data_IF_061386213214
#
_entry.id   IF_061386213214
#
_cell.length_a   1.000
_cell.length_b   1.000
_cell.length_c   1.000
_cell.angle_alpha   90.00
_cell.angle_beta   90.00
_cell.angle_gamma   90.00
#
_symmetry.space_group_name_H-M   'P 1'
#
loop_
_entity.id
_entity.type
_entity.pdbx_description
1 polymer ?
#
# COMPACT_ATOMS: atom_id res chain seq x y z
N UNK A 1 33.51 0.22 -0.32
CA UNK A 1 32.43 0.83 -1.14
C UNK A 1 30.90 0.53 -0.25
N UNK A 2 30.73 2.15 -0.24
CA UNK A 2 30.01 2.04 0.99
C UNK A 2 28.75 1.67 0.37
N UNK A 3 27.87 0.96 0.74
CA UNK A 3 26.58 0.80 0.74
C UNK A 3 25.58 1.38 1.55
N UNK A 4 25.15 2.83 1.06
CA UNK A 4 24.07 3.82 1.57
C UNK A 4 22.78 2.85 1.77
N UNK A 5 22.51 2.10 2.42
CA UNK A 5 21.22 1.94 2.67
C UNK A 5 19.92 3.98 2.50
N UNK A 6 19.47 3.58 1.49
CA UNK A 6 18.99 4.72 1.59
C UNK A 6 17.46 5.08 2.78
N UNK A 7 17.98 6.36 3.41
CA UNK A 7 17.58 6.56 4.41
C UNK A 7 16.05 6.22 4.50
N UNK A 8 15.87 5.32 5.56
CA UNK A 8 13.87 5.04 5.80
C UNK A 8 13.59 6.60 6.34
N UNK A 9 12.95 6.78 5.11
CA UNK A 9 12.35 8.26 4.98
C UNK A 9 11.40 8.36 5.85
N UNK A 10 11.15 8.86 6.86
CA UNK A 10 10.48 8.90 8.08
C UNK A 10 8.96 10.23 7.34
N UNK A 11 8.25 9.48 6.97
CA UNK A 11 6.90 10.94 7.47
C UNK A 11 6.27 10.87 8.00
N UNK A 12 6.49 12.03 8.82
CA UNK A 12 5.61 12.63 9.79
C UNK A 12 3.94 12.79 9.81
N UNK A 13 3.09 11.68 11.24
CA UNK A 13 2.02 11.53 11.28
C UNK A 13 1.18 12.77 10.76
N UNK A 14 1.33 13.96 11.20
CA UNK A 14 0.64 14.84 11.01
C UNK A 14 0.89 15.36 9.37
N UNK A 15 1.94 14.98 8.44
CA UNK A 15 2.28 15.14 6.64
C UNK A 15 1.41 14.20 6.21
N UNK A 16 1.43 12.76 6.88
CA UNK A 16 0.71 11.55 6.20
C UNK A 16 -1.12 12.03 6.56
N UNK A 17 -1.11 12.33 7.67
CA UNK A 17 -2.61 12.80 7.58
C UNK A 17 -3.25 13.57 6.68
N UNK A 18 -2.43 15.15 6.34
CA UNK A 18 -2.73 16.10 5.26
C UNK A 18 -2.69 15.56 4.22
N UNK A 19 -1.47 14.59 3.81
CA UNK A 19 -1.25 14.19 2.38
C UNK A 19 -3.14 13.02 2.18
N UNK A 20 -3.40 12.43 3.43
CA UNK A 20 -4.37 11.12 2.81
C UNK A 20 -5.29 12.13 2.35
N UNK A 21 -5.44 13.48 3.15
CA UNK A 21 -6.82 14.27 2.90
C UNK A 21 -6.79 15.05 1.33
N UNK A 22 -5.94 15.27 1.16
CA UNK A 22 -5.50 15.77 -0.43
C UNK A 22 -5.08 14.65 -1.43
N UNK A 23 -5.15 13.16 -0.84
CA UNK A 23 -5.35 12.42 -2.12
C UNK A 23 -7.12 12.28 -1.75
N UNK A 24 -7.35 12.04 -0.94
CA UNK A 24 -9.04 12.05 -0.64
C UNK A 24 -10.27 12.82 -1.67
N UNK A 25 -9.68 14.37 -1.61
CA UNK A 25 -9.69 15.39 -2.41
C UNK A 25 -9.61 15.59 -3.32
N UNK A 26 -8.81 14.88 -4.48
CA UNK A 26 -8.51 14.16 -5.76
C UNK A 26 -7.24 15.17 -6.10
N UNK A 27 -6.83 15.75 -4.90
CA UNK A 27 -5.75 16.79 -5.31
C UNK A 27 -3.86 16.40 -5.16
N UNK A 28 -3.67 15.36 -5.85
CA UNK A 28 -2.56 14.47 -6.23
C UNK A 28 -1.48 14.97 -5.84
N UNK A 29 -1.29 16.25 -7.14
CA UNK A 29 -0.44 16.85 -7.00
C UNK A 29 0.10 17.83 -5.71
N UNK A 30 -0.78 18.51 -5.17
CA UNK A 30 -0.43 19.35 -4.02
C UNK A 30 -0.28 17.71 -2.78
N UNK A 31 -0.41 16.79 -2.84
CA UNK A 31 -0.05 15.90 -1.78
C UNK A 31 1.57 15.21 -2.09
N UNK A 32 1.85 15.20 -3.38
CA UNK A 32 3.26 15.11 -3.89
C UNK A 32 4.07 16.15 -3.28
N UNK A 33 3.64 17.22 -3.61
CA UNK A 33 4.31 18.69 -2.99
C UNK A 33 4.66 18.54 -1.96
N UNK A 34 3.14 18.69 -1.02
CA UNK A 34 3.57 18.39 0.36
C UNK A 34 4.40 17.40 1.50
N UNK A 35 4.40 16.08 0.43
CA UNK A 35 5.47 14.68 1.02
C UNK A 35 6.92 15.07 0.88
N UNK A 36 6.73 15.95 -0.03
CA UNK A 36 8.53 16.07 -0.80
C UNK A 36 9.02 17.68 0.39
N UNK A 37 8.51 18.07 0.58
CA UNK A 37 8.74 19.49 1.08
C UNK A 37 8.92 18.96 2.26
N UNK A 38 8.12 18.38 3.45
CA UNK A 38 8.70 17.77 4.47
C UNK A 38 9.51 16.79 4.62
N UNK A 39 9.57 16.05 3.42
CA UNK A 39 10.50 15.07 3.87
C UNK A 39 11.87 14.64 2.97
N UNK A 40 12.03 16.31 2.22
CA UNK A 40 13.36 16.30 0.94
C UNK A 40 13.53 14.97 0.08
N UNK A 41 12.67 14.38 -0.53
CA UNK A 41 12.08 13.19 -1.16
C UNK A 41 12.49 13.81 -2.75
N UNK A 42 12.72 13.15 -3.61
CA UNK A 42 12.55 13.26 -5.18
C UNK A 42 11.05 12.99 -5.59
N UNK A 43 11.02 13.71 -7.17
CA UNK A 43 9.74 13.46 -7.28
C UNK A 43 9.30 12.38 -6.94
N UNK A 44 10.14 11.14 -7.96
CA UNK A 44 9.76 9.48 -7.90
C UNK A 44 9.46 9.20 -6.33
N UNK A 45 10.28 8.83 -5.64
CA UNK A 45 9.71 8.58 -4.28
C UNK A 45 8.53 9.45 -3.48
N UNK A 46 8.32 10.31 -3.77
CA UNK A 46 6.93 11.25 -3.34
C UNK A 46 5.74 10.94 -3.74
N UNK A 47 5.74 10.55 -5.36
CA UNK A 47 5.32 9.90 -6.09
C UNK A 47 4.39 8.81 -5.69
N UNK A 48 5.23 7.89 -5.34
CA UNK A 48 5.22 6.17 -5.05
C UNK A 48 4.64 6.20 -3.72
N UNK A 49 5.09 7.16 -2.91
CA UNK A 49 4.82 7.27 -1.19
C UNK A 49 2.98 7.65 -1.57
N UNK A 50 2.28 8.99 -2.39
CA UNK A 50 1.16 9.65 -2.33
C UNK A 50 0.30 8.29 -3.26
N UNK A 51 0.80 7.67 -4.09
CA UNK A 51 -0.02 6.58 -4.62
C UNK A 51 -0.33 5.14 -3.64
N UNK A 52 0.96 4.95 -3.22
CA UNK A 52 0.56 4.35 -1.61
C UNK A 52 -0.87 4.37 -0.59
N UNK A 53 -0.97 6.13 -0.39
CA UNK A 53 -1.93 6.50 -0.10
C UNK A 53 -3.26 6.57 -0.81
N UNK A 54 -3.19 6.69 -1.97
CA UNK A 54 -4.19 6.77 -2.82
C UNK A 54 -4.67 4.89 -2.78
N UNK A 55 -4.04 4.09 -2.70
CA UNK A 55 -4.26 2.80 -2.49
C UNK A 55 -4.62 2.36 -1.45
N UNK A 56 -4.62 3.21 -0.34
CA UNK A 56 -5.53 2.68 0.78
C UNK A 56 -6.77 3.17 1.04
N UNK A 57 -6.63 4.51 0.28
CA UNK A 57 -7.96 5.56 0.25
C UNK A 57 -9.02 4.27 -0.40
N UNK A 58 -8.29 4.08 -1.38
CA UNK A 58 -9.53 3.00 -2.81
C UNK A 58 -9.67 1.95 -1.81
N UNK A 59 -9.13 1.18 -1.03
CA UNK A 59 -9.15 0.00 0.02
C UNK A 59 -10.17 -0.14 0.82
N UNK A 60 -10.21 1.79 1.34
CA UNK A 60 -11.15 1.76 2.71
C UNK A 60 -12.34 1.29 1.81
N UNK A 61 -12.82 2.13 0.52
CA UNK A 61 -13.68 2.00 -0.10
C UNK A 61 -14.45 0.77 -0.59
N UNK A 62 -13.83 -0.40 -0.72
CA UNK A 62 -14.40 -1.75 -1.41
C UNK A 62 -14.38 -2.49 -0.49
N UNK A 63 -15.55 -2.93 -0.02
CA UNK A 63 -16.47 -3.99 1.28
C UNK A 63 -15.48 -4.94 1.06
N UNK A 64 -14.96 -6.25 1.76
CA UNK A 64 -14.44 -6.86 1.48
C UNK A 64 -14.92 -8.36 0.60
N UNK A 65 -16.32 -8.19 1.04
CA UNK A 65 -16.77 -9.12 -0.14
C UNK A 65 -16.73 -8.86 -2.09
N UNK A 66 -16.65 -8.00 -2.09
CA UNK A 66 -15.84 -7.37 -3.93
C UNK A 66 -14.53 -7.60 -3.41
N UNK A 67 -13.70 -7.49 -2.65
CA UNK A 67 -12.30 -7.50 -2.51
C UNK A 67 -12.12 -9.36 -3.00
N UNK A 68 -12.99 -10.23 -2.14
CA UNK A 68 -13.16 -11.83 -2.50
C UNK A 68 -13.55 -12.04 -3.93
N UNK A 69 -14.44 -11.51 -4.42
CA UNK A 69 -14.84 -11.45 -6.00
C UNK A 69 -13.62 -11.29 -7.04
N UNK A 70 -13.12 -9.85 -6.54
CA UNK A 70 -12.25 -9.67 -7.55
C UNK A 70 -10.78 -10.66 -7.61
N UNK A 71 -10.59 -11.05 -6.09
CA UNK A 71 -9.21 -11.79 -5.90
C UNK A 71 -9.52 -13.13 -6.80
N UNK A 72 -10.96 -13.40 -6.61
CA UNK A 72 -11.48 -14.98 -7.57
C UNK A 72 -11.57 -14.61 -9.06
N UNK A 73 -11.75 -13.67 -10.00
CA UNK A 73 -11.74 -13.16 -11.48
C UNK A 73 -10.05 -12.84 -11.40
N UNK A 74 -9.18 -12.43 -10.49
CA UNK A 74 -8.07 -12.31 -10.83
C UNK A 74 -6.98 -13.32 -11.27
N UNK A 75 -7.54 -14.58 -10.26
CA UNK A 75 -7.02 -15.84 -10.25
C UNK A 75 -7.39 -16.49 -11.51
N UNK A 76 -8.60 -16.32 -11.77
CA UNK A 76 -8.98 -17.15 -12.72
C UNK A 76 -8.34 -16.41 -14.38
N UNK A 77 -7.60 -14.98 -14.13
CA UNK A 77 -6.71 -14.19 -15.23
C UNK A 77 -8.04 -13.73 -15.81
N UNK A 78 -8.90 -12.93 -15.43
CA UNK A 78 -9.79 -11.57 -15.43
C UNK A 78 -10.09 -10.70 -15.05
N UNK A 79 -8.60 -9.81 -14.76
CA UNK A 79 -8.36 -8.68 -14.36
C UNK A 79 -9.66 -7.71 -14.72
N UNK A 80 -10.04 -7.78 -16.27
CA UNK A 80 -11.14 -6.41 -16.53
C UNK A 80 -12.63 -6.91 -16.24
N UNK A 81 -12.95 -8.22 -15.66
CA UNK A 81 -14.18 -8.29 -15.05
C UNK A 81 -13.82 -7.78 -13.41
N UNK A 82 -12.60 -8.49 -12.77
CA UNK A 82 -12.70 -7.53 -11.60
C UNK A 82 -12.67 -6.40 -11.08
N UNK A 83 -11.58 -5.60 -12.36
CA UNK A 83 -12.46 -4.12 -12.27
C UNK A 83 -14.17 -3.75 -12.39
N UNK A 84 -14.42 -4.42 -13.38
CA UNK A 84 -16.09 -3.95 -13.52
C UNK A 84 -16.51 -4.24 -12.20
N UNK A 85 -16.53 -5.41 -11.97
CA UNK A 85 -16.79 -6.10 -10.18
C UNK A 85 -16.55 -4.83 -9.37
N UNK A 86 -15.57 -4.38 -8.87
CA UNK A 86 -15.42 -3.43 -8.11
C UNK A 86 -16.03 -1.99 -8.10
N UNK A 87 -16.10 -1.75 -9.41
CA UNK A 87 -16.74 -0.28 -10.19
C UNK A 87 -18.63 -0.72 -9.93
N UNK A 88 -18.98 -2.00 -10.30
CA UNK A 88 -20.25 -2.22 -9.99
C UNK A 88 -20.82 -1.80 -8.23
N UNK A 89 -19.70 -2.27 -7.57
CA UNK A 89 -20.50 -2.50 -6.33
C UNK A 89 -19.63 -1.26 -5.34
N UNK A 90 -19.08 -0.56 -6.18
CA UNK A 90 -18.93 0.59 -5.13
C UNK A 90 -18.68 1.98 -5.63
N UNK A 91 -18.71 2.96 -5.04
CA UNK A 91 -18.36 4.00 -6.05
C UNK A 91 -17.41 4.62 -6.44
N UNK A 92 -16.39 3.90 -7.06
CA UNK A 92 -15.07 3.93 -7.57
C UNK A 92 -15.65 4.38 -8.80
N UNK A 93 -14.72 5.31 -9.76
CA UNK A 93 -14.40 5.37 -10.78
C UNK A 93 -14.39 4.42 -12.03
N UNK A 94 -14.07 4.12 -13.01
CA UNK A 94 -13.48 3.42 -14.06
C UNK A 94 -11.75 3.14 -14.11
N UNK A 95 -11.19 4.56 -14.11
CA UNK A 95 -10.08 4.61 -13.46
C UNK A 95 -9.23 4.29 -12.44
N UNK A 96 -9.76 4.29 -10.92
CA UNK A 96 -9.59 3.64 -9.99
C UNK A 96 -9.86 2.41 -9.56
N UNK A 97 -11.02 2.04 -10.26
CA UNK A 97 -10.71 0.49 -9.82
C UNK A 97 -9.79 -0.16 -10.77
N UNK A 98 -9.60 0.23 -11.98
CA UNK A 98 -8.92 -0.49 -12.34
C UNK A 98 -7.59 -0.74 -11.71
N UNK A 99 -7.01 0.82 -11.35
CA UNK A 99 -6.27 1.16 -10.59
C UNK A 99 -6.00 -0.23 -9.23
N UNK A 100 -6.74 0.27 -8.65
CA UNK A 100 -7.26 -0.65 -7.78
C UNK A 100 -6.53 -2.31 -8.01
N UNK A 101 -7.68 -2.64 -8.86
CA UNK A 101 -7.21 -4.42 -9.40
C UNK A 101 -6.16 -4.53 -9.81
N UNK A 102 -5.08 -3.87 -10.79
CA UNK A 102 -4.03 -3.81 -11.07
C UNK A 102 -3.21 -3.60 -9.90
N UNK A 103 -3.42 -2.92 -8.51
CA UNK A 103 -2.63 -3.23 -7.19
C UNK A 103 -3.02 -4.56 -6.62
N UNK A 104 -4.12 -5.28 -6.61
CA UNK A 104 -4.09 -6.66 -5.97
C UNK A 104 -3.23 -7.48 -7.13
N UNK A 105 -3.54 -7.12 -7.99
CA UNK A 105 -2.50 -8.37 -9.02
C UNK A 105 -1.06 -8.25 -8.33
N UNK A 106 -0.93 -6.67 -8.35
CA UNK A 106 0.81 -6.59 -7.93
C UNK A 106 1.04 -6.86 -6.18
N UNK A 107 -0.20 -7.86 -6.01
CA UNK A 107 -0.05 -8.26 -4.19
C UNK A 107 0.06 -6.51 -3.27
N UNK A 108 -0.45 -5.76 -3.88
CA UNK A 108 -0.63 -4.57 -3.13
C UNK A 108 -2.52 -4.32 -2.98
N UNK A 109 -2.84 -5.20 -1.96
CA UNK A 109 -4.28 -5.06 -1.23
C UNK A 109 -4.63 -5.68 0.07
N UNK A 110 -5.39 -5.56 1.29
CA UNK A 110 -5.93 -5.96 2.15
C UNK A 110 -5.71 -7.58 2.05
N UNK A 111 -5.87 -8.36 0.56
CA UNK A 111 -5.65 -9.55 0.83
C UNK A 111 -4.60 -10.28 0.61
N UNK A 112 -3.81 -9.94 1.06
CA UNK A 112 -2.33 -10.77 1.61
C UNK A 112 -2.42 -10.83 2.85
N UNK A 113 -2.24 -11.86 2.61
CA UNK A 113 -2.21 -12.66 4.25
C UNK A 113 -0.85 -11.99 5.00
N UNK A 114 -0.81 -10.95 6.46
CA UNK A 114 0.18 -10.50 7.06
C UNK A 114 1.83 -11.49 6.77
N UNK A 115 1.73 -12.69 6.65
CA UNK A 115 2.70 -13.00 6.12
C UNK A 115 3.04 -13.28 4.71
N UNK A 116 2.14 -12.89 3.82
CA UNK A 116 2.66 -12.32 2.34
C UNK A 116 3.02 -11.27 1.80
N UNK A 117 2.27 -10.12 3.22
CA UNK A 117 3.05 -8.67 3.11
C UNK A 117 4.51 -8.91 3.47
N UNK A 118 4.86 -9.38 4.36
CA UNK A 118 6.23 -9.49 5.10
C UNK A 118 7.09 -9.78 4.17
N UNK A 119 6.74 -11.02 3.44
CA UNK A 119 7.19 -11.85 2.73
C UNK A 119 7.70 -11.01 1.34
N UNK A 120 6.76 -9.77 0.74
CA UNK A 120 6.71 -8.95 0.15
C UNK A 120 8.20 -7.94 0.33
N UNK A 121 7.95 -7.47 1.68
CA UNK A 121 9.21 -6.84 2.08
C UNK A 121 10.26 -7.28 2.21
N UNK A 122 10.63 -8.61 2.60
CA UNK A 122 11.91 -9.27 3.00
C UNK A 122 12.07 -9.35 1.10
N UNK A 123 11.55 -9.48 0.51
CA UNK A 123 12.15 -9.63 -1.27
C UNK A 123 12.69 -8.93 -1.73
N UNK A 124 12.46 -7.04 -1.11
CA UNK A 124 13.49 -6.09 -1.54
C UNK A 124 14.19 -5.77 -0.30
N UNK A 125 14.44 -6.67 0.68
CA UNK A 125 15.47 -6.65 1.34
C UNK A 125 14.98 -5.76 2.77
N UNK A 126 13.68 -4.88 2.63
CA UNK A 126 13.37 -4.38 3.25
C UNK A 126 12.66 -4.83 4.94
N UNK A 127 13.27 -5.33 5.52
CA UNK A 127 13.24 -5.82 7.17
C UNK A 127 12.39 -4.91 8.12
N UNK A 128 13.11 -3.80 8.30
CA UNK A 128 12.53 -2.51 8.94
C UNK A 128 10.66 -2.20 8.67
N UNK A 129 10.50 -2.24 7.66
CA UNK A 129 9.12 -2.40 6.82
C UNK A 129 8.35 -3.36 7.13
N UNK A 130 9.08 -4.40 7.22
CA UNK A 130 7.99 -5.80 7.36
C UNK A 130 8.05 -6.05 9.08
N UNK A 131 8.74 -5.57 10.10
CA UNK A 131 8.98 -5.67 11.44
C UNK A 131 7.82 -4.56 11.79
N UNK A 132 7.53 -3.32 11.49
CA UNK A 132 7.06 -2.21 11.28
C UNK A 132 5.35 -2.55 11.36
N UNK A 133 5.27 -3.56 10.23
CA UNK A 133 3.70 -3.98 9.27
C UNK A 133 3.40 -4.79 10.54
N UNK A 134 4.01 -5.76 10.79
CA UNK A 134 3.63 -6.97 11.91
C UNK A 134 3.64 -6.24 13.51
N UNK A 135 4.06 -5.47 13.53
CA UNK A 135 4.11 -4.20 15.48
C UNK A 135 2.70 -3.44 15.43
N UNK A 136 2.32 -2.97 13.75
CA UNK A 136 0.79 -2.13 13.98
C UNK A 136 -0.28 -3.01 13.47
N UNK A 137 -0.48 -4.33 13.04
CA UNK A 137 -1.39 -4.79 13.09
C UNK A 137 -1.28 -6.28 14.32
N UNK A 138 -0.63 -6.59 14.81
CA UNK A 138 -0.43 -7.70 15.70
C UNK A 138 -0.72 -6.80 17.13
N UNK A 139 0.37 -5.99 17.29
CA UNK A 139 0.26 -5.44 18.55
C UNK A 139 1.71 -6.00 19.32
N UNK A 140 2.71 -6.80 18.18
CA UNK A 140 3.96 -7.54 18.67
C UNK A 140 5.11 -6.48 19.18
N UNK A 141 5.57 -6.83 20.23
CA UNK A 141 7.21 -6.13 20.32
C UNK A 141 7.91 -6.07 19.12
N UNK A 142 9.01 -5.12 19.23
CA UNK A 142 9.64 -5.52 17.98
C UNK A 142 10.67 -6.96 17.93
N UNK A 143 10.87 -7.62 18.84
CA UNK A 143 11.55 -8.47 19.25
C UNK A 143 11.01 -9.59 19.05
N UNK A 144 9.19 -9.67 18.59
CA UNK A 144 8.68 -10.79 18.53
C UNK A 144 7.83 -10.63 17.05
N UNK A 145 7.92 -9.56 16.56
CA UNK A 145 8.23 -8.87 14.81
C UNK A 145 9.01 -9.58 14.12
N UNK A 146 10.26 -9.29 15.03
CA UNK A 146 11.64 -9.68 14.30
C UNK A 146 11.34 -11.31 13.78
N UNK A 147 11.33 -11.70 14.86
CA UNK A 147 11.20 -13.54 15.22
C UNK A 147 9.81 -13.88 14.34
N UNK A 148 8.82 -13.33 14.53
CA UNK A 148 8.14 -13.55 12.91
C UNK A 148 8.15 -13.41 11.63
N UNK A 149 8.68 -12.47 11.61
CA UNK A 149 9.59 -12.25 9.52
C UNK A 149 10.68 -13.26 9.57
N UNK A 150 11.58 -13.46 10.34
CA UNK A 150 13.00 -14.41 10.50
C UNK A 150 12.02 -15.73 9.99
N UNK A 151 10.83 -16.40 11.03
CA UNK A 151 10.46 -17.59 10.46
C UNK A 151 9.26 -17.82 8.81
N UNK A 152 9.45 -16.44 8.78
CA UNK A 152 8.74 -16.22 7.24
C UNK A 152 9.78 -16.36 5.42
N UNK A 153 11.00 -16.28 5.84
CA UNK A 153 11.87 -16.49 5.20
C UNK A 153 12.45 -17.90 4.99
#
# INVERSE_FOLDING_TARGET
MSNLAKPAVHVQPQTRHLASGLVAEGKLVQAVKLVRGATGLDLRSAKEYVDTLKLEYLARGVPPEVETAALDLIAKGEPGEAAKEVRRRTHLGSRDAKLYVEAMRAGYGRGRSLSDRVRAFTAVEDYASAIAVVQDETGMTREEAERFVTSLD
#
